data_IF_219521706160
#
_entry.id   IF_219521706160
#
_cell.length_a   1.000
_cell.length_b   1.000
_cell.length_c   1.000
_cell.angle_alpha   90.00
_cell.angle_beta   90.00
_cell.angle_gamma   90.00
#
_symmetry.space_group_name_H-M   'P 1'
#
loop_
_entity.id
_entity.type
_entity.pdbx_description
1 polymer ?
#
# COMPACT_ATOMS: atom_id res chain seq x y z
N UNK A 1 0.21 -12.53 23.15
CA UNK A 1 1.89 -12.96 22.97
C UNK A 1 2.12 -11.62 22.64
N UNK A 2 3.15 -11.05 23.06
CA UNK A 2 4.07 -9.93 22.43
C UNK A 2 5.31 -10.49 21.83
N UNK A 3 5.60 -9.90 20.88
CA UNK A 3 6.97 -10.58 19.82
C UNK A 3 7.14 -8.97 19.84
N UNK A 4 8.61 -9.34 20.26
CA UNK A 4 9.61 -8.00 20.13
C UNK A 4 10.62 -7.70 19.05
N UNK A 5 11.16 -6.88 18.80
CA UNK A 5 11.31 -6.79 17.48
C UNK A 5 13.09 -6.96 17.23
N UNK A 6 13.24 -8.13 18.32
CA UNK A 6 14.34 -8.99 17.74
C UNK A 6 14.16 -10.27 16.73
N UNK A 7 12.69 -10.55 17.37
CA UNK A 7 12.28 -11.68 16.90
C UNK A 7 11.70 -11.89 15.84
N UNK A 8 11.32 -10.64 15.22
CA UNK A 8 11.00 -10.43 13.72
C UNK A 8 12.30 -10.38 12.90
N UNK A 9 13.49 -10.77 13.19
CA UNK A 9 14.39 -10.68 12.27
C UNK A 9 13.96 -12.39 11.48
N UNK A 10 13.66 -13.16 11.94
CA UNK A 10 13.29 -14.65 11.46
C UNK A 10 12.17 -14.68 10.82
N UNK A 11 12.14 -14.64 9.56
CA UNK A 11 11.20 -15.25 8.56
C UNK A 11 9.81 -15.95 9.19
N UNK A 12 10.45 -17.24 9.76
CA UNK A 12 9.28 -17.83 10.25
C UNK A 12 8.73 -17.30 11.51
N UNK A 13 9.06 -16.61 12.15
CA UNK A 13 8.33 -15.86 13.39
C UNK A 13 7.80 -14.68 12.77
N UNK A 14 7.74 -14.19 11.59
CA UNK A 14 7.19 -13.47 10.58
C UNK A 14 6.05 -14.02 10.61
N UNK A 15 5.72 -14.97 9.20
CA UNK A 15 4.74 -16.13 9.36
C UNK A 15 4.30 -16.32 10.05
N UNK A 16 4.70 -16.86 11.18
CA UNK A 16 3.29 -17.18 12.44
C UNK A 16 3.00 -15.91 12.99
N UNK A 17 3.81 -14.88 13.16
CA UNK A 17 2.91 -13.54 13.76
C UNK A 17 1.50 -13.24 12.49
N UNK A 18 2.07 -13.28 11.52
CA UNK A 18 1.25 -13.01 9.94
C UNK A 18 -0.01 -14.31 9.93
N UNK A 19 0.67 -14.96 10.42
CA UNK A 19 -0.97 -15.93 10.39
C UNK A 19 -1.87 -16.11 11.63
N UNK A 20 -0.99 -15.51 12.55
CA UNK A 20 -1.90 -15.46 14.43
C UNK A 20 -2.98 -14.15 13.76
N UNK A 21 -2.54 -13.24 13.13
CA UNK A 21 -3.18 -12.10 13.09
C UNK A 21 -4.34 -12.22 11.91
N UNK A 22 -4.67 -13.41 10.95
CA UNK A 22 -5.26 -13.72 9.87
C UNK A 22 -6.30 -13.09 9.39
N UNK A 23 -7.05 -13.44 10.74
CA UNK A 23 -8.77 -13.30 11.18
C UNK A 23 -8.78 -11.93 11.32
N UNK A 24 -7.96 -10.85 11.39
CA UNK A 24 -8.29 -9.35 12.28
C UNK A 24 -7.50 -8.04 10.78
N UNK A 25 -7.04 -8.59 10.26
CA UNK A 25 -6.80 -7.76 8.54
C UNK A 25 -7.65 -7.21 8.36
N UNK A 26 -7.23 -5.73 8.28
CA UNK A 26 -8.02 -4.61 7.59
C UNK A 26 -7.87 -4.96 6.00
N UNK A 27 -9.36 -5.32 5.57
CA UNK A 27 -9.72 -4.91 4.37
C UNK A 27 -10.11 -3.38 3.99
N UNK A 28 -9.48 -3.32 2.71
CA UNK A 28 -9.68 -1.75 1.91
C UNK A 28 -9.85 -1.79 0.96
N UNK A 29 -10.77 -1.22 0.37
CA UNK A 29 -11.46 -0.89 -1.17
C UNK A 29 -10.83 0.07 -2.00
N UNK A 30 -10.37 0.01 -3.31
CA UNK A 30 -10.45 1.55 -3.66
C UNK A 30 -10.64 2.64 -3.58
N UNK A 31 -12.41 2.25 -3.03
CA UNK A 31 -12.93 4.22 -2.77
C UNK A 31 -12.25 4.49 -1.39
N UNK A 32 -12.13 3.42 -0.59
CA UNK A 32 -11.51 3.57 0.55
C UNK A 32 -10.28 4.66 0.86
N UNK A 33 -9.42 4.48 -0.54
CA UNK A 33 -7.97 5.54 -0.26
C UNK A 33 -8.52 7.04 -0.68
N UNK A 34 -8.43 7.76 0.26
CA UNK A 34 -8.58 9.48 -0.14
C UNK A 34 -7.34 9.63 -1.02
N UNK A 35 -6.04 9.53 -0.33
CA UNK A 35 -4.94 10.12 -1.46
C UNK A 35 -3.76 8.71 -1.17
N UNK A 36 -2.77 8.55 -2.38
CA UNK A 36 -1.60 7.98 -2.49
C UNK A 36 -0.81 9.13 -2.24
N UNK A 37 0.00 9.19 -1.20
CA UNK A 37 1.49 9.82 -1.16
C UNK A 37 2.47 9.24 -1.43
N UNK A 38 3.32 9.64 -2.54
CA UNK A 38 4.06 9.13 -3.24
C UNK A 38 5.37 10.41 -2.72
N UNK A 39 6.86 10.29 -2.96
CA UNK A 39 8.00 10.66 -2.46
C UNK A 39 7.70 11.87 -3.70
N UNK A 40 8.05 11.20 -4.94
CA UNK A 40 8.71 12.05 -6.05
C UNK A 40 7.90 11.55 -7.45
N UNK A 41 7.58 13.08 -8.77
CA UNK A 41 6.96 12.23 -9.42
C UNK A 41 7.46 10.75 -10.59
N UNK A 42 9.04 10.67 -9.86
CA UNK A 42 9.75 9.22 -10.67
C UNK A 42 9.16 7.72 -9.97
N UNK A 43 8.59 8.28 -8.86
CA UNK A 43 7.97 6.63 -8.36
C UNK A 43 6.47 6.64 -9.07
N UNK A 44 5.60 7.13 -9.81
CA UNK A 44 4.49 7.11 -9.85
C UNK A 44 4.15 6.62 -10.98
N UNK A 45 5.27 5.91 -12.39
CA UNK A 45 5.44 4.71 -12.72
C UNK A 45 5.06 3.33 -12.53
N UNK A 46 6.05 3.44 -11.46
CA UNK A 46 6.83 2.27 -10.85
C UNK A 46 4.89 1.59 -9.96
N UNK A 47 4.80 2.68 -8.76
CA UNK A 47 3.41 2.54 -8.45
C UNK A 47 2.37 2.31 -8.90
N UNK A 48 2.13 3.00 -9.92
CA UNK A 48 0.93 2.74 -11.04
C UNK A 48 1.28 1.00 -12.11
N UNK A 49 2.34 0.93 -12.08
CA UNK A 49 2.61 -0.38 -12.76
C UNK A 49 2.26 -1.91 -11.64
N UNK A 50 2.80 -1.43 -10.19
CA UNK A 50 2.72 -2.05 -9.59
C UNK A 50 1.16 -2.54 -8.63
N UNK A 51 0.04 -1.45 -9.02
CA UNK A 51 -0.86 -1.55 -8.79
C UNK A 51 -2.01 -2.50 -10.39
N UNK A 52 -1.28 -1.89 -10.77
CA UNK A 52 -1.64 -3.07 -11.95
C UNK A 52 -1.81 -4.84 -12.16
N UNK A 53 0.34 -4.78 -11.50
CA UNK A 53 0.56 -5.77 -11.28
C UNK A 53 0.23 -6.78 -10.15
N UNK A 54 -0.05 -6.37 -8.79
CA UNK A 54 -0.47 -6.56 -7.82
C UNK A 54 -1.91 -6.69 -7.47
N UNK A 55 -2.44 -5.59 -7.98
CA UNK A 55 -3.97 -6.13 -7.73
C UNK A 55 -4.93 -5.99 -8.82
N UNK A 56 -4.48 -6.26 -10.08
CA UNK A 56 -4.95 -6.79 -11.28
C UNK A 56 -6.20 -7.69 -11.34
N UNK A 57 -6.31 -8.56 -9.98
CA UNK A 57 -7.38 -9.77 -9.70
C UNK A 57 -8.00 -9.22 -8.60
N UNK A 58 -8.04 -8.03 -8.44
CA UNK A 58 -9.19 -7.49 -7.22
C UNK A 58 -9.37 -5.81 -7.52
N UNK A 59 -8.73 -5.42 -8.31
CA UNK A 59 -9.07 -3.58 -8.75
C UNK A 59 -9.26 -4.62 -10.34
N UNK A 60 -10.58 -3.21 -10.76
CA UNK A 60 -10.32 -3.39 -12.10
C UNK A 60 -9.82 -1.69 -12.57
N UNK A 61 -10.09 -1.51 -14.12
CA UNK A 61 -9.06 -0.84 -14.61
C UNK A 61 -9.44 0.80 -14.41
N UNK A 62 -10.68 0.84 -14.19
CA UNK A 62 -11.57 2.22 -13.90
C UNK A 62 -11.17 2.52 -12.11
N UNK A 63 -10.97 1.62 -11.66
CA UNK A 63 -10.64 1.67 -9.95
C UNK A 63 -8.42 2.09 -10.06
N UNK A 64 -7.80 1.42 -10.77
CA UNK A 64 -6.48 1.55 -10.80
C UNK A 64 -6.63 2.98 -11.07
N UNK A 65 -7.09 3.63 -12.71
CA UNK A 65 -7.31 5.00 -12.82
C UNK A 65 -7.54 6.40 -12.29
N UNK A 66 -8.82 5.70 -11.40
CA UNK A 66 -9.40 6.87 -10.28
C UNK A 66 -8.48 7.04 -9.19
N UNK A 67 -7.52 5.59 -8.57
CA UNK A 67 -6.17 5.66 -7.71
C UNK A 67 -5.43 6.98 -8.65
N UNK A 68 -5.13 6.76 -9.24
CA UNK A 68 -3.56 6.85 -10.04
C UNK A 68 -4.01 8.74 -9.88
N UNK A 69 -5.34 9.20 -10.29
CA UNK A 69 -5.78 10.57 -9.67
C UNK A 69 -5.72 11.24 -8.48
N UNK A 70 -5.57 9.95 -7.76
CA UNK A 70 -5.49 10.81 -5.82
C UNK A 70 -3.86 10.44 -5.64
N UNK A 71 -3.20 10.73 -6.54
CA UNK A 71 -1.77 10.61 -6.28
C UNK A 71 -0.89 11.94 -5.79
N UNK A 72 -0.66 12.40 -4.86
CA UNK A 72 0.13 13.53 -4.28
C UNK A 72 1.58 13.28 -3.99
N UNK A 73 2.41 14.41 -4.66
CA UNK A 73 4.09 14.02 -3.85
C UNK A 73 3.96 14.55 -3.32
N UNK A 74 5.03 14.47 -2.13
CA UNK A 74 5.71 14.71 -0.91
C UNK A 74 5.83 16.20 -1.14
N UNK A 75 6.75 16.07 -2.09
CA UNK A 75 7.09 17.74 -2.40
C UNK A 75 5.90 18.45 -3.19
N UNK A 76 4.75 18.44 -3.60
CA UNK A 76 3.45 19.14 -3.64
C UNK A 76 2.95 19.51 -2.31
N UNK A 77 3.02 18.51 -1.28
CA UNK A 77 2.27 18.78 0.10
C UNK A 77 3.12 19.83 0.69
N UNK A 78 4.53 20.35 0.37
CA UNK A 78 5.43 21.17 1.02
C UNK A 78 5.82 22.39 0.67
N UNK A 79 5.48 22.21 -0.58
CA UNK A 79 5.43 23.81 -1.92
C UNK A 79 4.16 24.39 -2.05
N UNK A 80 3.31 23.18 -2.45
CA UNK A 80 1.67 24.35 -2.33
C UNK A 80 0.72 24.01 -1.59
N UNK A 81 0.59 23.41 -0.69
CA UNK A 81 -0.19 23.14 0.18
C UNK A 81 -0.11 24.10 1.98
#
# INVERSE_FOLDING_TARGET
MYYSAKEFKDESVKRAANKSVSKLRLAFEPNDIKYIIIKDESEINDFVNHLRSAKGANFTMREVEKLTTRILTSDQIATDF
#
